data_IF_372093679791
#
_entry.id   IF_372093679791
#
_cell.length_a   1.000
_cell.length_b   1.000
_cell.length_c   1.000
_cell.angle_alpha   90.00
_cell.angle_beta   90.00
_cell.angle_gamma   90.00
#
_symmetry.space_group_name_H-M   'P 1'
#
loop_
_entity.id
_entity.type
_entity.pdbx_description
1 polymer ?
#
# COMPACT_ATOMS: atom_id res chain seq x y z
N UNK A 1 4.25 -4.53 34.30
CA UNK A 1 3.58 -5.97 34.14
C UNK A 1 2.05 -5.41 33.66
N UNK A 2 1.48 -4.66 34.31
CA UNK A 2 -0.12 -4.44 33.74
C UNK A 2 0.10 -3.30 32.27
N UNK A 3 0.78 -2.72 31.85
CA UNK A 3 1.33 -2.13 31.04
C UNK A 3 1.29 -2.68 30.08
N UNK A 4 2.31 -4.13 29.88
CA UNK A 4 2.53 -4.87 28.99
C UNK A 4 1.39 -5.71 28.55
N UNK A 5 0.59 -5.81 29.33
CA UNK A 5 -0.51 -6.74 28.70
C UNK A 5 -1.69 -5.83 28.67
N UNK A 6 -1.85 -4.98 28.59
CA UNK A 6 -2.91 -3.53 28.43
C UNK A 6 -2.35 -3.26 26.44
N UNK A 7 -0.93 -2.80 26.56
CA UNK A 7 -0.67 -3.18 25.14
C UNK A 7 -0.64 -4.78 24.02
N UNK A 8 -0.65 -5.59 25.08
CA UNK A 8 -0.60 -6.91 23.90
C UNK A 8 -2.15 -6.66 23.87
N UNK A 9 -3.11 -6.75 25.01
CA UNK A 9 -4.64 -7.26 24.67
C UNK A 9 -5.04 -5.89 23.45
N UNK A 10 -4.39 -4.33 23.34
CA UNK A 10 -4.63 -3.67 22.47
C UNK A 10 -4.65 -4.00 21.69
N UNK A 11 -3.43 -4.90 21.13
CA UNK A 11 -2.83 -5.04 19.66
C UNK A 11 -3.61 -6.21 19.14
N UNK A 12 -4.60 -7.28 20.25
CA UNK A 12 -4.50 -8.90 19.62
C UNK A 12 -6.18 -7.88 19.38
N UNK A 13 -6.79 -6.94 20.38
CA UNK A 13 -8.36 -6.40 19.47
C UNK A 13 -8.43 -5.85 18.14
N UNK A 14 -6.72 -5.00 17.56
CA UNK A 14 -6.90 -4.32 16.62
C UNK A 14 -6.59 -5.56 15.78
N UNK A 15 -5.68 -6.79 15.86
CA UNK A 15 -5.55 -7.67 14.51
C UNK A 15 -7.23 -8.26 14.46
N UNK A 16 -7.60 -8.76 15.65
CA UNK A 16 -9.00 -9.18 15.37
C UNK A 16 -9.94 -8.76 15.04
N UNK A 17 -9.73 -7.32 14.70
CA UNK A 17 -10.82 -6.29 14.77
C UNK A 17 -10.18 -5.99 12.87
N UNK A 18 -9.28 -5.94 12.18
CA UNK A 18 -9.03 -6.29 10.94
C UNK A 18 -9.27 -7.11 10.34
N UNK A 19 -9.07 -8.52 11.15
CA UNK A 19 -9.68 -9.63 10.74
C UNK A 19 -11.06 -9.95 10.16
N UNK A 20 -11.53 -9.31 11.17
CA UNK A 20 -12.86 -9.71 11.34
C UNK A 20 -13.71 -8.35 9.58
N UNK A 21 -13.23 -7.13 9.41
CA UNK A 21 -13.40 -6.30 8.40
C UNK A 21 -13.09 -7.16 7.04
N UNK A 22 -11.32 -8.02 7.04
CA UNK A 22 -11.08 -8.49 6.01
C UNK A 22 -12.04 -9.37 5.79
N UNK A 23 -12.23 -10.45 6.72
CA UNK A 23 -13.55 -11.26 6.30
C UNK A 23 -14.51 -10.97 5.49
N UNK A 24 -15.66 -10.09 6.52
CA UNK A 24 -16.54 -9.15 5.82
C UNK A 24 -16.63 -8.78 4.82
N UNK A 25 -15.65 -8.20 3.95
CA UNK A 25 -15.35 -7.52 2.83
C UNK A 25 -15.07 -8.57 1.69
N UNK A 26 -14.34 -9.44 2.27
CA UNK A 26 -13.75 -10.22 1.16
C UNK A 26 -15.09 -11.36 0.88
N UNK A 27 -15.96 -11.72 2.01
CA UNK A 27 -17.09 -12.16 1.81
C UNK A 27 -18.43 -11.94 0.94
N UNK A 28 -18.56 -10.41 0.82
CA UNK A 28 -19.81 -10.16 0.50
C UNK A 28 -19.28 -8.87 -0.89
N UNK A 29 -18.10 -8.70 -1.26
CA UNK A 29 -17.83 -7.95 -1.99
C UNK A 29 -16.60 -8.23 -3.02
N UNK A 30 -15.63 -9.62 -2.58
CA UNK A 30 -14.55 -9.87 -3.58
C UNK A 30 -13.52 -9.53 -3.21
N UNK A 31 -12.55 -10.22 -3.40
CA UNK A 31 -11.00 -10.04 -3.35
C UNK A 31 -10.06 -8.90 -3.56
N UNK A 32 -10.74 -8.26 -4.49
CA UNK A 32 -10.35 -6.75 -5.28
C UNK A 32 -10.60 -5.79 -4.11
N UNK A 33 -11.20 -5.76 -3.13
CA UNK A 33 -11.36 -4.58 -1.81
C UNK A 33 -10.76 -5.09 -0.75
N UNK A 34 -9.71 -6.02 -0.64
CA UNK A 34 -8.97 -6.10 0.22
C UNK A 34 -8.51 -5.00 0.55
N UNK A 35 -8.36 -4.16 1.38
CA UNK A 35 -7.83 -2.77 1.68
C UNK A 35 -7.18 -2.71 2.81
N UNK A 36 -5.73 -2.58 2.81
CA UNK A 36 -5.15 -1.95 4.56
C UNK A 36 -5.84 -1.44 5.03
N UNK A 37 -6.02 -1.09 6.50
CA UNK A 37 -6.50 -0.66 8.02
C UNK A 37 -5.35 -0.33 8.76
N UNK A 38 -5.74 0.32 9.57
CA UNK A 38 -4.96 0.97 10.47
C UNK A 38 -3.82 0.73 10.64
N UNK A 39 -3.40 1.04 9.22
CA UNK A 39 -1.44 0.92 8.95
C UNK A 39 -1.30 1.93 9.58
N UNK A 40 -1.02 2.83 10.12
CA UNK A 40 -0.80 3.88 11.11
C UNK A 40 -0.34 3.61 12.48
N UNK A 41 -1.23 2.62 13.14
CA UNK A 41 -1.55 2.22 14.31
C UNK A 41 -1.15 0.80 14.29
N UNK A 42 -0.91 0.54 13.00
CA UNK A 42 0.32 -1.07 13.40
C UNK A 42 1.64 -0.69 13.12
N UNK A 43 2.03 0.50 12.66
CA UNK A 43 3.84 1.09 12.22
C UNK A 43 3.98 1.57 13.73
N UNK A 44 3.13 2.56 14.64
CA UNK A 44 2.89 3.02 15.62
C UNK A 44 3.36 2.10 16.85
N UNK A 45 2.94 1.02 17.06
CA UNK A 45 2.84 -0.27 18.01
C UNK A 45 3.78 -0.98 17.60
N UNK A 46 4.69 -1.13 16.52
CA UNK A 46 5.61 -2.18 16.04
C UNK A 46 6.70 -2.07 16.63
N UNK A 47 6.97 -3.46 17.54
CA UNK A 47 8.20 -3.17 17.96
C UNK A 47 9.38 -2.98 17.37
N UNK A 48 9.46 -3.50 16.18
CA UNK A 48 10.56 -3.52 15.15
C UNK A 48 10.90 -1.67 14.49
N UNK A 49 9.57 -1.13 14.33
CA UNK A 49 9.68 0.30 13.78
C UNK A 49 9.96 1.46 14.66
N UNK A 50 9.90 0.89 16.34
CA UNK A 50 10.40 1.35 17.54
C UNK A 50 11.54 1.19 17.79
N UNK A 51 12.22 -0.26 18.02
CA UNK A 51 13.77 -0.49 17.63
C UNK A 51 14.10 0.23 16.69
N UNK A 52 14.19 0.66 15.43
CA UNK A 52 14.92 1.07 14.09
C UNK A 52 14.95 3.07 15.02
N UNK A 53 13.59 3.54 15.36
CA UNK A 53 13.64 4.76 15.88
C UNK A 53 14.81 4.80 17.01
N UNK A 54 14.85 4.22 17.54
CA UNK A 54 15.74 3.77 18.45
C UNK A 54 17.35 3.64 18.38
N UNK A 55 17.61 2.87 17.15
CA UNK A 55 18.62 2.51 16.64
C UNK A 55 19.38 3.85 15.71
N UNK A 56 18.36 4.79 15.33
CA UNK A 56 18.27 5.81 14.30
C UNK A 56 18.65 7.14 15.54
N UNK A 57 18.52 7.23 16.60
CA UNK A 57 18.67 7.90 17.91
C UNK A 57 19.82 7.88 18.23
N UNK A 58 20.44 7.04 18.38
CA UNK A 58 22.13 6.57 18.50
C UNK A 58 22.72 6.99 17.67
N UNK A 59 22.30 6.47 16.29
CA UNK A 59 23.04 7.00 15.11
C UNK A 59 23.39 8.95 14.91
N UNK A 60 22.15 9.27 15.38
CA UNK A 60 21.82 10.77 14.83
C UNK A 60 22.48 11.98 16.19
N UNK A 61 21.93 10.89 17.59
CA UNK A 61 22.04 11.92 18.51
C UNK A 61 20.66 12.82 19.13
N UNK A 62 19.62 12.25 18.21
CA UNK A 62 18.27 12.33 18.49
C UNK A 62 17.67 11.97 19.04
N UNK A 63 16.70 12.94 20.29
CA UNK A 63 15.83 11.96 20.82
C UNK A 63 14.78 11.24 20.04
N UNK A 64 14.24 10.08 20.52
CA UNK A 64 13.57 8.94 20.10
C UNK A 64 11.87 9.48 19.98
N UNK A 65 11.68 10.13 20.83
CA UNK A 65 10.62 11.11 20.94
C UNK A 65 10.22 12.16 20.10
N UNK A 66 11.24 12.62 19.51
CA UNK A 66 11.61 13.93 18.81
C UNK A 66 11.91 12.98 16.74
N UNK A 67 12.43 12.11 16.96
CA UNK A 67 12.38 11.35 15.80
C UNK A 67 10.30 10.64 15.62
N UNK A 68 10.29 10.17 16.74
CA UNK A 68 8.60 9.53 16.36
C UNK A 68 7.89 10.87 16.59
N UNK A 69 7.90 12.11 16.90
CA UNK A 69 7.12 13.20 15.99
C UNK A 69 6.97 13.84 14.69
N UNK A 70 8.24 13.67 14.21
CA UNK A 70 8.54 13.44 13.02
C UNK A 70 7.61 12.77 11.86
N UNK A 71 8.02 11.70 12.49
CA UNK A 71 7.54 10.28 11.80
C UNK A 71 6.16 10.24 11.19
N UNK A 72 5.32 10.85 12.50
CA UNK A 72 3.78 11.26 12.48
C UNK A 72 3.13 11.68 10.92
N UNK A 73 3.80 13.09 10.84
CA UNK A 73 3.13 13.65 9.51
C UNK A 73 3.57 12.90 8.25
N UNK A 74 5.04 12.15 8.13
CA UNK A 74 5.22 11.31 6.92
C UNK A 74 4.77 10.00 7.14
N UNK A 75 4.06 9.55 7.72
CA UNK A 75 2.81 8.33 7.81
C UNK A 75 2.00 8.54 7.16
N UNK A 76 1.31 9.82 7.60
CA UNK A 76 0.31 10.45 6.78
C UNK A 76 0.66 10.47 5.14
N UNK A 77 1.63 11.11 5.00
CA UNK A 77 2.38 11.26 3.34
C UNK A 77 2.35 10.46 2.81
N UNK A 78 2.91 8.91 3.11
CA UNK A 78 3.20 8.01 2.50
C UNK A 78 2.28 7.04 2.71
N UNK A 79 1.61 6.96 3.82
CA UNK A 79 0.50 6.30 3.59
C UNK A 79 -0.91 6.04 2.21
N UNK A 80 -1.13 5.07 1.57
CA UNK A 80 -2.37 4.81 0.59
C UNK A 80 -3.14 4.72 1.93
N UNK A 81 -4.58 5.45 1.47
CA UNK A 81 -5.69 5.16 2.23
C UNK A 81 -6.85 4.59 1.05
N UNK A 82 -6.48 3.35 0.41
CA UNK A 82 -7.39 2.70 -0.52
C UNK A 82 -8.63 2.56 0.11
N UNK A 83 -9.93 2.62 -0.66
CA UNK A 83 -11.09 2.41 -0.27
C UNK A 83 -12.09 1.87 -1.81
N UNK A 84 -13.20 0.72 -1.35
CA UNK A 84 -14.20 0.48 -2.27
C UNK A 84 -14.37 1.09 -3.19
N UNK A 85 -15.10 1.89 -2.94
CA UNK A 85 -15.47 3.45 -3.74
C UNK A 85 -14.60 3.67 -4.57
N UNK A 86 -13.37 4.48 -4.18
CA UNK A 86 -11.95 4.64 -5.36
C UNK A 86 -11.90 3.64 -5.81
N UNK A 87 -11.87 2.34 -5.83
CA UNK A 87 -11.33 1.02 -6.56
C UNK A 87 -12.32 1.23 -7.40
N UNK A 88 -13.46 1.11 -7.39
CA UNK A 88 -14.77 0.77 -8.63
C UNK A 88 -14.82 2.50 -9.26
N UNK A 89 -14.26 3.73 -8.71
CA UNK A 89 -14.43 5.19 -9.24
C UNK A 89 -12.77 5.35 -10.60
N UNK A 90 -11.81 4.52 -9.94
CA UNK A 90 -10.49 4.28 -10.93
C UNK A 90 -10.88 3.23 -12.03
N UNK A 91 -11.46 2.54 -11.50
CA UNK A 91 -11.96 1.04 -12.30
C UNK A 91 -12.23 2.02 -13.58
N UNK A 92 -13.50 2.30 -13.27
CA UNK A 92 -14.78 3.69 -14.37
C UNK A 92 -13.57 4.22 -15.14
N UNK A 93 -12.85 5.33 -14.41
CA UNK A 93 -12.05 6.22 -15.20
C UNK A 93 -11.10 5.40 -15.98
N UNK A 94 -9.94 4.62 -15.23
CA UNK A 94 -9.60 3.89 -16.35
C UNK A 94 -10.05 2.57 -17.71
N UNK A 95 -11.21 2.61 -17.51
CA UNK A 95 -12.40 2.05 -18.95
C UNK A 95 -12.42 3.04 -19.23
N UNK A 96 -13.12 3.98 -19.44
CA UNK A 96 -13.48 5.13 -19.80
C UNK A 96 -12.47 5.90 -20.31
N UNK A 97 -11.19 5.95 -20.25
CA UNK A 97 -9.68 6.78 -20.59
C UNK A 97 -9.58 6.48 -22.02
N UNK A 98 -9.10 4.77 -21.50
CA UNK A 98 -8.34 3.25 -21.94
C UNK A 98 -9.22 2.78 -22.87
N UNK A 99 -10.30 2.54 -22.83
CA UNK A 99 -11.11 1.39 -23.08
C UNK A 99 -11.51 1.41 -24.99
N UNK A 100 -10.92 2.64 -25.13
CA UNK A 100 -10.77 3.06 -26.61
C UNK A 100 -9.55 2.45 -27.44
N UNK A 101 -8.35 2.38 -26.39
CA UNK A 101 -7.04 1.86 -27.46
C UNK A 101 -6.90 0.32 -27.23
N UNK A 102 -7.88 -0.43 -26.04
CA UNK A 102 -7.69 -1.66 -25.52
C UNK A 102 -9.02 -1.99 -24.82
N UNK A 103 -10.36 -2.33 -25.49
CA UNK A 103 -11.11 -2.27 -25.20
C UNK A 103 -11.10 -3.78 -24.71
N UNK A 104 -10.27 -5.01 -24.90
CA UNK A 104 -10.82 -6.14 -24.13
C UNK A 104 -9.04 -6.35 -23.80
N UNK A 105 -8.62 -7.03 -22.88
CA UNK A 105 -7.51 -7.52 -22.34
C UNK A 105 -7.07 -9.14 -22.81
N UNK A 106 -6.48 -9.47 -23.67
CA UNK A 106 -6.32 -10.55 -23.71
C UNK A 106 -5.18 -11.30 -22.96
N UNK A 107 -6.00 -12.31 -21.96
CA UNK A 107 -4.83 -12.60 -21.44
C UNK A 107 -5.06 -13.74 -21.07
N UNK A 108 -4.23 -14.56 -20.79
CA UNK A 108 -4.00 -16.11 -21.36
C UNK A 108 -4.25 -16.81 -19.55
N UNK A 109 -5.10 -17.43 -19.28
CA UNK A 109 -5.65 -18.13 -18.60
C UNK A 109 -5.09 -18.98 -17.66
N UNK A 110 -4.30 -19.53 -17.92
CA UNK A 110 -3.31 -20.51 -17.48
C UNK A 110 -2.43 -19.54 -16.92
N UNK A 111 -1.51 -18.53 -16.97
CA UNK A 111 -1.07 -17.60 -16.72
C UNK A 111 -1.61 -16.18 -15.58
N UNK A 112 -3.13 -15.87 -15.54
CA UNK A 112 -4.24 -15.72 -15.00
C UNK A 112 -4.30 -16.60 -13.55
N UNK A 113 -4.67 -17.69 -14.05
CA UNK A 113 -4.73 -18.26 -12.94
C UNK A 113 -3.03 -19.02 -11.99
N UNK A 114 -2.00 -18.78 -12.50
CA UNK A 114 -0.81 -18.61 -11.90
C UNK A 114 -0.50 -17.73 -11.18
N UNK A 115 -0.65 -16.06 -11.51
CA UNK A 115 -0.31 -15.36 -10.89
C UNK A 115 -1.40 -15.40 -9.84
N UNK A 116 -2.89 -15.35 -9.69
CA UNK A 116 -3.44 -15.96 -8.85
C UNK A 116 -3.17 -16.43 -7.31
N UNK A 117 -2.51 -17.65 -7.69
CA UNK A 117 -1.98 -18.44 -6.72
C UNK A 117 -0.83 -17.78 -5.94
N UNK A 118 -0.05 -17.31 -7.15
CA UNK A 118 1.40 -16.22 -6.52
C UNK A 118 0.94 -15.22 -5.61
N UNK A 119 -0.06 -14.61 -5.77
CA UNK A 119 -0.87 -13.46 -5.32
C UNK A 119 -1.60 -13.77 -3.77
N UNK A 120 -1.93 -14.95 -3.56
CA UNK A 120 -2.38 -15.17 -2.26
C UNK A 120 -1.19 -16.41 -1.56
N UNK A 121 -0.58 -16.29 -1.84
CA UNK A 121 0.72 -17.62 -1.01
C UNK A 121 1.90 -17.02 -0.96
N UNK A 122 2.19 -15.65 -1.78
CA UNK A 122 3.16 -15.16 -1.42
C UNK A 122 3.30 -13.39 -1.52
N UNK A 123 4.14 -12.78 -0.82
CA UNK A 123 4.25 -11.19 -0.88
C UNK A 123 5.14 -11.34 -2.54
N UNK A 124 4.05 -10.22 -2.81
CA UNK A 124 4.26 -10.36 -4.33
C UNK A 124 4.54 -8.43 -4.91
N UNK A 125 5.35 -8.53 -5.98
CA UNK A 125 5.91 -7.01 -6.86
C UNK A 125 5.65 -7.55 -8.18
N UNK A 126 5.10 -6.72 -9.13
CA UNK A 126 4.37 -6.88 -10.01
C UNK A 126 5.32 -5.66 -10.67
N UNK A 127 6.41 -5.83 -11.69
CA UNK A 127 7.31 -4.79 -12.34
C UNK A 127 6.33 -4.87 -14.01
N UNK A 128 6.30 -3.90 -14.63
CA UNK A 128 5.96 -3.47 -15.66
C UNK A 128 6.73 -2.75 -16.39
N UNK A 129 7.02 -2.38 -17.75
CA UNK A 129 7.37 -0.89 -18.37
C UNK A 129 6.47 0.05 -18.35
N UNK A 130 6.98 1.14 -18.39
CA UNK A 130 6.55 2.54 -18.91
C UNK A 130 6.43 3.33 -19.81
N UNK A 131 6.22 2.81 -21.22
CA UNK A 131 6.54 3.57 -22.22
C UNK A 131 5.17 4.27 -22.42
N UNK A 132 4.05 4.22 -21.66
CA UNK A 132 2.88 5.16 -22.00
C UNK A 132 2.32 5.45 -20.69
N UNK A 133 0.99 6.03 -20.56
CA UNK A 133 0.15 6.10 -19.60
C UNK A 133 -0.97 5.22 -19.46
N UNK A 134 -0.94 4.16 -20.44
CA UNK A 134 -1.59 2.90 -20.35
C UNK A 134 -0.93 1.79 -19.48
N UNK A 135 0.17 1.87 -19.73
CA UNK A 135 1.30 1.13 -18.61
C UNK A 135 0.80 0.92 -17.60
N UNK A 136 0.63 2.19 -16.70
CA UNK A 136 0.32 1.88 -15.62
C UNK A 136 -0.75 2.29 -14.72
N UNK A 137 -2.15 2.14 -15.99
CA UNK A 137 -2.94 1.76 -15.28
C UNK A 137 -3.38 0.23 -15.80
N UNK A 138 -2.64 -0.58 -16.99
CA UNK A 138 -3.04 -2.09 -17.55
C UNK A 138 -2.77 -2.87 -15.74
N UNK A 139 -2.07 -2.99 -15.38
CA UNK A 139 -1.82 -4.27 -14.17
C UNK A 139 -2.98 -3.79 -12.75
N UNK A 140 -3.17 -2.66 -12.90
CA UNK A 140 -4.61 -2.13 -11.76
C UNK A 140 -5.71 -3.02 -12.38
N UNK A 141 -5.88 -2.63 -13.83
CA UNK A 141 -6.85 -2.92 -14.31
C UNK A 141 -6.95 -4.68 -14.45
N UNK A 142 -6.29 -5.40 -15.02
CA UNK A 142 -6.36 -6.69 -14.63
C UNK A 142 -6.29 -7.58 -13.75
N UNK A 143 -5.78 -6.77 -12.36
CA UNK A 143 -6.04 -7.45 -11.00
C UNK A 143 -7.97 -6.94 -10.66
N UNK A 144 -8.52 -5.59 -10.59
CA UNK A 144 -9.61 -5.74 -10.48
C UNK A 144 -10.54 -6.11 -11.38
N UNK A 145 -10.15 -6.75 -12.90
CA UNK A 145 -11.30 -7.14 -13.45
C UNK A 145 -11.14 -8.49 -12.99
N UNK A 146 -10.30 -8.94 -12.68
CA UNK A 146 -10.39 -10.30 -12.35
C UNK A 146 -10.16 -10.97 -11.04
N UNK A 147 -11.08 -10.30 -10.24
CA UNK A 147 -11.01 -10.05 -8.65
C UNK A 147 -9.84 -10.60 -8.14
N UNK A 148 -8.78 -9.97 -8.18
CA UNK A 148 -7.49 -10.06 -7.39
C UNK A 148 -7.18 -8.93 -6.53
N UNK A 149 -6.60 -9.27 -5.27
CA UNK A 149 -5.51 -7.95 -4.60
C UNK A 149 -5.43 -6.92 -5.41
N UNK A 150 -5.92 -5.76 -4.62
CA UNK A 150 -5.81 -4.42 -5.52
C UNK A 150 -4.25 -4.36 -5.30
N UNK A 151 -3.26 -3.41 -6.25
CA UNK A 151 -2.29 -3.27 -5.98
C UNK A 151 -1.83 -1.84 -5.88
N UNK A 152 -0.93 -1.62 -4.53
CA UNK A 152 -0.04 -0.60 -4.15
C UNK A 152 1.10 -0.21 -5.27
N UNK A 153 0.33 0.94 -6.08
CA UNK A 153 1.27 1.13 -6.76
C UNK A 153 2.21 2.19 -6.84
N UNK A 154 3.90 2.73 -6.99
CA UNK A 154 4.07 3.77 -6.62
C UNK A 154 4.13 4.81 -7.48
N UNK A 155 4.15 6.16 -6.97
CA UNK A 155 3.88 7.46 -8.06
C UNK A 155 5.05 8.44 -7.18
N UNK A 156 5.57 9.07 -8.60
CA UNK A 156 6.22 10.38 -8.12
C UNK A 156 5.12 11.28 -7.07
N UNK A 157 5.81 11.82 -6.39
CA UNK A 157 5.22 13.19 -5.40
C UNK A 157 4.78 13.84 -6.50
N UNK A 158 5.28 14.61 -7.59
CA UNK A 158 4.86 15.12 -8.92
C UNK A 158 3.21 14.94 -9.40
N UNK A 159 3.18 13.67 -8.74
CA UNK A 159 1.33 13.25 -9.34
C UNK A 159 0.44 13.85 -8.06
N UNK A 160 1.10 14.27 -7.02
CA UNK A 160 0.64 14.50 -5.46
C UNK A 160 0.09 15.83 -5.59
N UNK A 161 -1.10 16.16 -6.17
CA UNK A 161 -1.36 17.67 -6.88
C UNK A 161 -3.38 17.89 -6.31
N UNK A 162 -3.61 18.65 -5.70
CA UNK A 162 -5.15 18.94 -5.74
C UNK A 162 -5.94 17.99 -5.17
N UNK A 163 -6.63 17.45 -6.58
CA UNK A 163 -7.84 16.50 -5.88
C UNK A 163 -7.70 15.35 -6.49
N UNK A 164 -6.49 15.28 -7.48
CA UNK A 164 -6.00 13.92 -8.05
C UNK A 164 -4.76 13.24 -6.99
N UNK A 165 -4.58 13.80 -6.43
CA UNK A 165 -3.04 13.14 -5.08
C UNK A 165 -4.36 12.29 -4.56
N UNK A 166 -5.04 12.83 -3.89
CA UNK A 166 -6.46 12.63 -3.16
C UNK A 166 -6.71 11.44 -3.64
N UNK A 167 -7.37 11.38 -5.05
CA UNK A 167 -8.16 10.40 -5.20
C UNK A 167 -7.11 9.32 -5.67
N UNK A 168 -5.68 9.23 -5.79
CA UNK A 168 -4.85 8.74 -6.60
C UNK A 168 -3.88 7.98 -4.94
N UNK A 169 -4.12 8.53 -4.12
CA UNK A 169 -3.78 7.88 -2.34
C UNK A 169 -5.29 7.18 -2.26
N UNK A 170 -6.12 7.32 -2.48
CA UNK A 170 -7.64 6.61 -2.12
C UNK A 170 -7.46 5.31 -3.74
N UNK A 171 -6.59 5.27 -4.02
CA UNK A 171 -6.88 3.82 -5.33
C UNK A 171 -5.63 3.37 -5.00
N UNK A 172 -4.97 3.57 -4.10
CA UNK A 172 -3.78 2.22 -3.32
C UNK A 172 -2.89 2.95 -3.72
N UNK A 173 -2.40 4.57 -4.53
CA UNK A 173 -1.17 5.02 -4.39
C UNK A 173 -0.33 5.03 -3.88
N UNK A 174 0.92 4.45 -3.68
CA UNK A 174 2.00 4.86 -2.78
C UNK A 174 2.96 6.61 -3.01
N UNK A 175 2.59 7.61 -3.03
CA UNK A 175 3.52 8.79 -3.26
C UNK A 175 5.01 8.96 -2.80
N UNK A 176 6.03 8.81 -3.60
CA UNK A 176 7.69 9.09 -2.91
C UNK A 176 8.07 10.35 -3.55
N UNK A 177 8.75 10.52 -2.85
CA UNK A 177 9.61 12.02 -3.17
C UNK A 177 10.79 11.55 -3.92
N UNK A 178 11.28 12.18 -5.00
CA UNK A 178 12.05 12.30 -5.88
C UNK A 178 13.27 12.24 -5.29
N UNK A 179 13.49 13.12 -3.99
CA UNK A 179 14.58 12.88 -3.59
C UNK A 179 14.41 12.81 -1.80
N UNK A 180 14.99 11.64 -1.29
CA UNK A 180 15.37 11.87 0.46
C UNK A 180 16.27 11.21 0.99
N UNK A 181 17.23 11.24 0.42
CA UNK A 181 18.86 10.73 0.83
C UNK A 181 19.59 10.60 1.84
N UNK A 182 19.16 12.51 2.35
CA UNK A 182 19.09 12.84 3.21
C UNK A 182 18.04 13.02 4.45
N UNK A 183 17.13 12.11 4.26
CA UNK A 183 15.67 12.22 5.43
C UNK A 183 15.65 10.79 5.83
N UNK A 184 16.53 10.52 6.71
CA UNK A 184 16.44 9.00 7.78
C UNK A 184 15.53 8.54 8.02
N UNK A 185 14.07 9.65 8.79
CA UNK A 185 13.09 9.40 8.96
C UNK A 185 12.17 8.90 8.31
N UNK A 186 12.40 9.60 6.92
CA UNK A 186 10.86 9.14 5.89
C UNK A 186 11.52 7.77 5.31
N UNK A 187 13.05 7.77 5.43
CA UNK A 187 13.58 6.03 5.25
C UNK A 187 12.83 5.16 5.80
N UNK A 188 13.15 5.36 6.80
CA UNK A 188 12.42 4.57 7.90
C UNK A 188 11.00 4.16 7.87
N UNK A 189 10.24 5.43 8.13
CA UNK A 189 8.93 4.93 7.81
C UNK A 189 8.25 4.44 6.04
N UNK A 190 8.94 4.64 5.54
CA UNK A 190 8.60 4.00 3.84
C UNK A 190 9.23 2.79 3.90
N UNK A 191 9.91 2.28 4.17
CA UNK A 191 10.93 1.14 4.41
C UNK A 191 9.93 0.17 5.83
N UNK A 192 9.23 0.43 6.64
CA UNK A 192 8.44 0.10 7.86
C UNK A 192 6.95 -0.02 6.66
N UNK A 193 6.29 0.80 6.33
CA UNK A 193 5.57 0.65 5.46
C UNK A 193 5.35 -0.26 4.52
N UNK A 194 6.28 -0.51 3.55
CA UNK A 194 6.35 -1.72 2.32
C UNK A 194 6.70 -2.91 2.72
N UNK A 195 7.33 -3.41 4.24
CA UNK A 195 7.49 -4.36 5.22
C UNK A 195 6.15 -4.74 5.30
N UNK A 196 5.44 -3.62 6.14
CA UNK A 196 3.65 -3.94 6.44
C UNK A 196 2.85 -4.27 5.33
N UNK A 197 3.11 -3.86 4.28
CA UNK A 197 2.48 -4.14 3.33
C UNK A 197 2.42 -5.73 2.70
N UNK A 198 3.82 -5.78 2.90
CA UNK A 198 4.02 -7.04 2.05
C UNK A 198 3.86 -8.35 3.13
N UNK A 199 4.19 -8.16 4.56
CA UNK A 199 3.47 -8.83 5.02
C UNK A 199 2.36 -9.45 5.45
N UNK A 200 1.71 -8.99 4.93
CA UNK A 200 -0.35 -8.37 5.19
C UNK A 200 -0.70 -9.04 3.39
N UNK A 201 0.97 -9.55 3.12
CA UNK A 201 0.40 -9.87 1.67
C UNK A 201 -0.56 -8.88 0.13
N UNK A 202 0.03 -7.68 0.88
CA UNK A 202 -0.77 -6.12 0.03
C UNK A 202 0.20 -6.63 -0.99
N UNK A 203 -0.51 -6.69 -2.47
CA UNK A 203 1.12 -6.54 -3.87
C UNK A 203 1.27 -5.02 -4.00
N UNK A 204 2.51 -5.12 -4.47
CA UNK A 204 3.11 -3.90 -5.11
C UNK A 204 3.14 -4.25 -6.24
N UNK A 205 3.03 -2.77 -7.03
CA UNK A 205 3.41 -2.64 -8.57
C UNK A 205 4.39 -1.33 -8.78
N UNK A 206 5.32 -1.30 -9.25
CA UNK A 206 5.48 -0.40 -9.90
C UNK A 206 6.44 -0.38 -11.65
N UNK A 207 6.90 0.92 -11.88
CA UNK A 207 7.80 0.39 -13.69
C UNK A 207 9.36 0.50 -12.92
N UNK A 208 9.54 -0.61 -13.75
CA UNK A 208 11.36 -0.65 -13.21
C UNK A 208 12.20 0.16 -13.92
N UNK A 209 11.54 0.61 -14.90
CA UNK A 209 12.81 1.92 -15.62
C UNK A 209 12.47 3.84 -15.21
N UNK A 210 12.16 3.19 -14.34
CA UNK A 210 12.48 4.92 -13.09
C UNK A 210 10.49 5.63 -12.61
#
# INVERSE_FOLDING_TARGET
GQDVMAEDRATVTEALRELALDVAERGIRGTRYKVPRFVADGLRTSPKFRAALAELSETTGRPVAELFREARPLMKEVIARPSALFLDLRARLDRMMFGGYAPEMEVDAAELARLRSILREHPTAILFTHKTYIDGATPSRLTYENDMPMLHSFGGANLDFAVMGEFFRRSGMIFIRRSFQDQPVYKLVLRHYIAWLLAKRFPLSWAFEG
#
